data_IF_347914894276
#
_entry.id   IF_347914894276
#
_cell.length_a   1.000
_cell.length_b   1.000
_cell.length_c   1.000
_cell.angle_alpha   90.00
_cell.angle_beta   90.00
_cell.angle_gamma   90.00
#
_symmetry.space_group_name_H-M   'P 1'
#
loop_
_entity.id
_entity.type
_entity.pdbx_description
1 polymer ?
#
# COMPACT_ATOMS: atom_id res chain seq x y z
N UNK A 1 25.68 -13.91 9.59
CA UNK A 1 25.94 -15.35 9.51
C UNK A 1 24.39 -15.64 10.25
N UNK A 2 23.92 -16.61 8.80
CA UNK A 2 22.62 -16.66 9.58
C UNK A 2 22.89 -18.14 9.39
N UNK A 3 21.91 -18.66 11.07
CA UNK A 3 21.81 -19.78 11.70
C UNK A 3 20.09 -20.95 10.88
N UNK A 4 20.40 -21.56 9.95
CA UNK A 4 19.88 -22.16 9.15
C UNK A 4 19.44 -23.36 10.20
N UNK A 5 17.97 -23.32 10.58
CA UNK A 5 17.37 -23.51 11.15
C UNK A 5 16.65 -25.29 10.52
N UNK A 6 17.19 -26.46 10.68
CA UNK A 6 16.99 -27.72 9.88
C UNK A 6 15.40 -27.97 10.80
N UNK A 7 14.13 -28.27 10.36
CA UNK A 7 13.14 -28.74 10.31
C UNK A 7 13.65 -29.92 10.15
N UNK A 8 13.40 -31.57 10.27
CA UNK A 8 13.13 -32.70 10.06
C UNK A 8 11.43 -32.89 10.24
N UNK A 9 11.10 -32.76 8.92
CA UNK A 9 9.56 -34.09 9.16
C UNK A 9 9.52 -34.83 8.32
N UNK A 10 9.15 -36.48 9.17
CA UNK A 10 9.19 -37.44 8.22
C UNK A 10 7.49 -37.64 8.39
N UNK A 11 6.72 -38.09 7.83
CA UNK A 11 5.19 -38.27 7.80
C UNK A 11 4.96 -38.76 6.21
N UNK A 12 4.62 -40.24 6.46
CA UNK A 12 4.17 -40.80 5.26
C UNK A 12 2.61 -40.28 4.45
N UNK A 13 3.27 -40.46 3.00
CA UNK A 13 2.02 -41.10 1.75
C UNK A 13 1.19 -41.47 1.87
N UNK A 14 0.03 -41.28 1.22
CA UNK A 14 -1.28 -41.77 0.69
C UNK A 14 -1.98 -40.92 -0.17
N UNK A 15 -1.70 -41.76 -1.61
CA UNK A 15 -2.43 -41.43 -2.57
C UNK A 15 -3.53 -42.03 -2.66
N UNK A 16 -4.43 -40.85 -2.64
CA UNK A 16 -5.76 -40.83 -3.47
C UNK A 16 -6.18 -40.15 -4.54
N UNK A 17 -6.33 -40.91 -5.42
CA UNK A 17 -6.43 -40.05 -6.83
C UNK A 17 -7.90 -39.89 -7.06
N UNK A 18 -8.09 -38.64 -7.66
CA UNK A 18 -9.21 -38.34 -7.88
C UNK A 18 -9.07 -37.60 -9.46
N UNK A 19 -9.09 -37.59 -10.40
CA UNK A 19 -9.22 -36.79 -11.54
C UNK A 19 -9.64 -35.42 -11.37
N UNK A 20 -9.32 -34.51 -11.44
CA UNK A 20 -10.28 -32.91 -11.88
C UNK A 20 -9.87 -32.87 -12.87
N UNK A 21 -10.65 -33.01 -13.88
CA UNK A 21 -10.90 -32.09 -14.97
C UNK A 21 -10.63 -30.97 -15.27
N UNK A 22 -9.34 -30.00 -15.80
CA UNK A 22 -9.08 -29.46 -16.19
C UNK A 22 -9.91 -28.22 -17.19
N UNK A 23 -10.76 -27.52 -16.54
CA UNK A 23 -10.88 -26.77 -17.79
C UNK A 23 -9.80 -25.89 -18.54
N UNK A 24 -9.94 -25.98 -19.62
CA UNK A 24 -8.71 -25.61 -20.59
C UNK A 24 -9.44 -23.92 -20.73
N UNK A 25 -8.75 -22.65 -19.37
CA UNK A 25 -9.29 -21.51 -19.39
C UNK A 25 -8.33 -21.16 -20.88
N UNK A 26 -8.95 -20.98 -22.18
CA UNK A 26 -8.09 -19.85 -22.60
C UNK A 26 -7.71 -18.88 -21.84
N UNK A 27 -6.31 -18.81 -22.24
CA UNK A 27 -5.56 -17.58 -21.76
C UNK A 27 -6.08 -15.92 -22.62
N UNK A 28 -7.17 -15.50 -22.12
CA UNK A 28 -7.57 -14.46 -22.45
C UNK A 28 -6.90 -13.39 -23.10
N UNK A 29 -6.32 -12.86 -24.22
CA UNK A 29 -4.69 -12.19 -24.28
C UNK A 29 -4.79 -10.67 -23.11
N UNK A 30 -3.50 -11.00 -23.09
CA UNK A 30 -3.12 -9.93 -22.21
C UNK A 30 -4.13 -8.40 -22.12
N UNK A 31 -4.64 -7.78 -21.95
CA UNK A 31 -5.35 -6.61 -21.58
C UNK A 31 -4.17 -5.72 -22.67
N UNK A 32 -3.99 -5.40 -23.57
CA UNK A 32 -3.33 -4.66 -24.41
C UNK A 32 -3.00 -2.88 -24.09
N UNK A 33 -4.27 -2.93 -23.19
CA UNK A 33 -3.80 -1.29 -22.57
C UNK A 33 -2.76 -1.50 -21.55
N UNK A 34 -1.40 -1.76 -22.09
CA UNK A 34 -0.53 -1.40 -21.08
C UNK A 34 0.01 0.26 -21.47
N UNK A 35 -0.12 0.70 -20.08
CA UNK A 35 0.04 1.48 -19.46
C UNK A 35 1.01 2.40 -20.38
N UNK A 36 1.01 3.01 -21.02
CA UNK A 36 2.06 3.71 -22.11
C UNK A 36 2.86 4.53 -21.46
N UNK A 37 2.37 5.28 -20.19
CA UNK A 37 2.56 6.71 -19.57
C UNK A 37 3.94 5.78 -18.33
N UNK A 38 4.20 4.20 -18.30
CA UNK A 38 4.67 3.81 -17.16
C UNK A 38 6.43 4.37 -17.63
N UNK A 39 6.76 5.43 -16.38
CA UNK A 39 8.30 5.75 -16.46
C UNK A 39 9.54 4.18 -16.25
N UNK A 40 10.23 4.42 -16.87
CA UNK A 40 11.49 3.16 -16.52
C UNK A 40 11.78 2.55 -15.06
N UNK A 41 11.74 3.60 -13.92
CA UNK A 41 11.66 3.68 -12.44
C UNK A 41 10.71 2.92 -12.15
N UNK A 42 9.16 2.74 -12.30
CA UNK A 42 7.84 1.90 -12.33
C UNK A 42 8.19 0.52 -12.65
N UNK A 43 8.77 0.51 -14.04
CA UNK A 43 8.53 -0.96 -14.68
C UNK A 43 10.31 -1.53 -14.07
N UNK A 44 10.93 -0.88 -13.64
CA UNK A 44 11.97 -1.88 -12.99
C UNK A 44 11.51 -2.19 -11.46
N UNK A 45 10.72 -1.75 -10.87
CA UNK A 45 9.93 -1.48 -9.84
C UNK A 45 9.27 -2.72 -9.70
N UNK A 46 8.16 -2.66 -10.80
CA UNK A 46 7.48 -3.81 -10.71
C UNK A 46 7.82 -5.11 -11.72
N UNK A 47 9.09 -5.03 -11.99
CA UNK A 47 9.94 -6.44 -12.17
C UNK A 47 10.44 -6.70 -11.24
N UNK A 48 11.13 -5.93 -10.44
CA UNK A 48 11.71 -6.56 -9.51
C UNK A 48 10.90 -6.79 -8.27
N UNK A 49 9.62 -6.55 -7.58
CA UNK A 49 8.41 -7.01 -7.24
C UNK A 49 7.98 -8.61 -7.87
N UNK A 50 8.15 -8.57 -8.88
CA UNK A 50 7.82 -10.24 -9.71
C UNK A 50 8.88 -10.86 -9.22
N UNK A 51 10.64 -10.93 -8.89
CA UNK A 51 11.51 -11.24 -8.83
C UNK A 51 11.21 -12.23 -6.96
N UNK A 52 10.45 -11.05 -6.26
CA UNK A 52 11.03 -11.41 -4.71
C UNK A 52 10.26 -12.78 -4.58
N UNK A 53 9.43 -13.33 -4.90
CA UNK A 53 8.44 -14.30 -4.69
C UNK A 53 9.32 -15.60 -4.57
N UNK A 54 10.30 -15.49 -5.84
CA UNK A 54 11.52 -16.61 -6.18
C UNK A 54 12.89 -16.86 -4.75
N UNK A 55 12.79 -15.52 -4.08
CA UNK A 55 13.73 -15.08 -2.98
C UNK A 55 13.81 -15.10 -1.69
N UNK A 56 12.18 -15.17 -0.84
CA UNK A 56 11.48 -14.75 -0.37
C UNK A 56 10.80 -13.69 0.19
N UNK A 57 10.54 -13.56 1.09
CA UNK A 57 9.39 -12.58 1.60
C UNK A 57 9.70 -11.02 2.51
N UNK A 58 8.91 -10.24 1.80
CA UNK A 58 8.78 -9.10 1.81
C UNK A 58 7.77 -8.73 3.63
N UNK A 59 8.39 -8.62 4.73
CA UNK A 59 7.73 -8.55 5.39
C UNK A 59 7.33 -6.74 5.21
N UNK A 60 5.84 -6.89 6.02
CA UNK A 60 5.21 -5.25 5.64
C UNK A 60 4.62 -4.83 7.13
N UNK A 61 4.31 -3.56 7.44
CA UNK A 61 3.69 -2.90 8.66
C UNK A 61 3.67 -1.45 8.08
N UNK A 62 1.66 -1.71 8.52
CA UNK A 62 1.21 -0.33 8.79
C UNK A 62 1.88 1.01 9.69
N UNK A 63 1.71 1.90 9.04
CA UNK A 63 2.22 3.56 9.90
C UNK A 63 3.19 3.19 10.98
N UNK A 64 4.47 1.90 10.64
CA UNK A 64 5.00 1.32 11.52
C UNK A 64 5.91 2.36 12.15
N UNK A 65 6.99 3.40 11.56
CA UNK A 65 7.57 4.44 11.88
C UNK A 65 7.04 5.98 12.44
N UNK A 66 5.79 5.44 13.01
CA UNK A 66 4.51 6.76 13.03
C UNK A 66 4.08 6.54 14.29
N UNK A 67 3.83 5.39 14.94
CA UNK A 67 2.80 5.06 15.88
C UNK A 67 3.42 3.82 16.37
N UNK A 68 3.13 3.43 17.47
CA UNK A 68 3.18 1.74 18.10
C UNK A 68 2.93 1.31 19.54
N UNK A 69 3.05 0.49 19.76
CA UNK A 69 2.57 -0.18 20.98
C UNK A 69 2.78 1.08 22.12
N UNK A 70 2.29 2.04 22.79
CA UNK A 70 2.71 3.00 23.70
C UNK A 70 3.73 3.89 23.51
N UNK A 71 3.74 4.02 22.06
CA UNK A 71 4.29 5.26 21.55
C UNK A 71 3.76 6.14 20.43
N UNK A 72 4.04 7.23 20.06
CA UNK A 72 3.88 7.80 18.64
C UNK A 72 4.37 9.14 19.01
N UNK A 73 4.82 9.23 17.85
CA UNK A 73 5.82 10.11 16.91
C UNK A 73 7.57 10.40 17.42
N UNK A 74 7.34 9.40 18.08
CA UNK A 74 9.29 9.14 18.51
C UNK A 74 10.09 8.93 17.15
N UNK A 75 11.20 9.95 17.04
CA UNK A 75 12.26 9.78 16.16
C UNK A 75 12.85 8.31 15.90
N UNK A 76 13.08 7.60 14.48
CA UNK A 76 13.74 6.53 14.24
C UNK A 76 13.31 5.60 14.91
N UNK A 77 12.10 5.25 15.21
CA UNK A 77 11.59 3.95 16.16
C UNK A 77 10.65 3.46 15.41
N UNK A 78 10.63 2.34 15.49
CA UNK A 78 9.96 1.27 15.23
C UNK A 78 9.89 0.02 15.39
N UNK A 79 8.63 -0.63 16.43
CA UNK A 79 8.14 -2.11 16.75
C UNK A 79 8.68 -3.30 15.92
N UNK A 80 8.39 -2.67 14.86
CA UNK A 80 9.38 -4.16 13.91
C UNK A 80 10.92 -4.26 14.24
N UNK A 81 11.44 -3.10 13.44
CA UNK A 81 13.28 -2.81 14.43
C UNK A 81 13.39 -3.12 15.73
N UNK A 82 12.54 -2.83 16.70
CA UNK A 82 12.97 -3.31 18.26
C UNK A 82 12.95 -4.95 18.11
N UNK A 83 12.31 -5.16 17.94
CA UNK A 83 11.98 -6.94 17.49
C UNK A 83 13.01 -7.47 16.74
N UNK A 84 13.57 -7.27 15.58
CA UNK A 84 14.30 -7.51 14.81
C UNK A 84 15.62 -7.34 14.45
N UNK A 85 15.74 -5.87 14.60
CA UNK A 85 16.76 -5.09 14.30
C UNK A 85 16.65 -4.28 13.34
N UNK A 86 15.81 -4.37 12.69
CA UNK A 86 15.46 -3.82 10.97
C UNK A 86 14.12 -3.17 10.61
N UNK A 87 13.86 -2.27 9.71
CA UNK A 87 12.66 -1.83 9.56
C UNK A 87 12.06 -3.31 8.55
N UNK A 88 10.77 -2.70 8.27
CA UNK A 88 9.94 -3.28 7.55
C UNK A 88 9.90 -3.56 6.15
N UNK A 89 10.41 -4.54 5.25
CA UNK A 89 10.59 -4.15 3.97
C UNK A 89 9.46 -3.34 2.83
N UNK A 90 8.28 -3.61 3.44
CA UNK A 90 7.13 -2.82 3.19
C UNK A 90 6.61 -1.91 4.02
N UNK A 91 6.44 -0.87 3.54
CA UNK A 91 5.43 -0.01 4.83
C UNK A 91 4.77 1.09 3.90
N UNK A 92 3.36 1.10 4.55
CA UNK A 92 1.93 1.65 4.45
C UNK A 92 1.85 2.49 4.99
N UNK A 93 1.13 3.74 4.70
CA UNK A 93 0.45 4.98 5.16
C UNK A 93 -0.53 5.30 4.76
N UNK A 94 -1.70 5.50 5.53
CA UNK A 94 -3.25 6.16 5.16
C UNK A 94 -3.05 7.53 5.21
N UNK A 95 -4.28 7.75 4.20
CA UNK A 95 -4.36 9.14 3.61
C UNK A 95 -5.34 9.51 3.93
N UNK A 96 -6.25 8.71 4.14
CA UNK A 96 -7.95 9.84 4.95
C UNK A 96 -7.66 10.82 5.89
N UNK A 97 -8.74 11.64 5.08
CA UNK A 97 -8.44 12.79 5.68
C UNK A 97 -8.09 14.17 5.06
N UNK A 98 -7.13 13.31 3.67
CA UNK A 98 -6.18 14.34 2.92
C UNK A 98 -7.56 14.66 2.07
N UNK A 99 -8.71 14.15 1.98
CA UNK A 99 -9.47 15.06 0.78
C UNK A 99 -10.16 16.20 1.70
N UNK A 100 -10.29 16.05 3.26
CA UNK A 100 -10.91 17.38 3.58
C UNK A 100 -9.96 18.75 4.54
N UNK A 101 -8.65 18.14 3.39
CA UNK A 101 -7.77 19.34 3.34
C UNK A 101 -7.24 19.32 5.26
N UNK A 102 -7.37 18.59 6.15
CA UNK A 102 -7.01 18.38 7.58
C UNK A 102 -5.13 18.56 7.13
N UNK A 103 -4.55 19.20 8.23
CA UNK A 103 -2.93 18.30 7.99
C UNK A 103 -2.70 16.87 9.42
N UNK A 104 -3.94 16.48 9.59
CA UNK A 104 -3.71 15.24 9.90
C UNK A 104 -4.13 14.15 9.19
N UNK A 105 -3.46 13.10 8.86
CA UNK A 105 -4.47 12.02 8.76
C UNK A 105 -5.30 11.18 9.83
N UNK A 106 -6.39 9.89 9.06
CA UNK A 106 -7.67 9.83 10.41
C UNK A 106 -7.13 9.17 11.57
N UNK A 107 -5.42 8.84 11.64
CA UNK A 107 -4.73 8.43 12.94
C UNK A 107 -4.09 9.56 13.28
N UNK A 108 -4.62 10.33 12.86
CA UNK A 108 -3.55 12.03 13.89
C UNK A 108 -2.41 12.14 13.76
N UNK A 109 -1.80 11.11 12.62
CA UNK A 109 -0.61 11.71 11.81
C UNK A 109 -0.48 12.60 10.90
N UNK A 110 0.73 13.73 11.17
CA UNK A 110 1.21 14.72 10.66
C UNK A 110 1.02 14.52 9.24
N UNK A 111 0.64 14.51 7.71
CA UNK A 111 1.09 14.68 6.55
C UNK A 111 2.23 15.00 6.01
N UNK A 112 2.96 16.33 6.59
CA UNK A 112 4.51 16.15 6.13
C UNK A 112 5.25 15.07 7.10
N UNK A 113 4.91 13.61 8.18
CA UNK A 113 6.18 13.19 8.98
C UNK A 113 5.20 11.61 8.18
N UNK A 114 4.05 11.69 7.63
CA UNK A 114 4.13 10.65 6.64
C UNK A 114 4.79 10.97 5.36
N UNK A 115 5.34 11.82 4.52
CA UNK A 115 6.15 12.34 3.88
C UNK A 115 7.69 12.02 4.03
N UNK A 116 7.89 12.80 5.19
CA UNK A 116 9.30 12.34 5.48
C UNK A 116 9.41 10.46 6.19
N UNK A 117 8.77 9.73 6.39
CA UNK A 117 8.88 8.32 6.58
C UNK A 117 8.90 7.81 5.46
N UNK A 118 7.80 8.07 4.13
CA UNK A 118 7.87 7.36 2.59
C UNK A 118 8.75 7.81 1.87
N UNK A 119 9.96 9.14 2.25
CA UNK A 119 11.13 9.50 1.86
C UNK A 119 12.22 8.28 2.63
N UNK A 120 12.00 8.70 4.03
CA UNK A 120 13.28 7.52 4.57
C UNK A 120 13.21 6.12 4.61
N UNK A 121 11.83 5.61 3.85
CA UNK A 121 11.85 4.05 3.55
C UNK A 121 12.24 4.25 2.36
N UNK A 122 12.19 5.22 1.14
CA UNK A 122 12.61 4.77 -0.33
C UNK A 122 14.21 5.33 0.23
N UNK A 123 15.44 5.38 1.08
CA UNK A 123 16.46 5.45 1.16
C UNK A 123 16.46 4.10 1.83
N UNK A 124 15.96 3.37 2.88
CA UNK A 124 16.09 2.22 2.69
C UNK A 124 15.93 1.83 1.93
N UNK A 125 15.96 1.41 1.01
CA UNK A 125 15.59 0.77 -0.11
C UNK A 125 14.43 -0.26 0.02
N UNK A 126 13.81 0.23 0.81
CA UNK A 126 11.87 -0.50 1.20
C UNK A 126 11.02 -0.31 0.29
N UNK A 127 10.10 -0.80 -0.14
CA UNK A 127 8.68 -0.14 -0.47
C UNK A 127 8.01 0.28 0.58
N UNK A 128 7.03 1.22 -0.16
CA UNK A 128 6.03 2.13 -0.14
C UNK A 128 4.65 1.75 -0.40
N UNK A 129 3.51 1.52 0.63
CA UNK A 129 1.85 1.80 0.04
C UNK A 129 1.14 2.93 0.63
N UNK A 130 0.45 2.99 -0.21
CA UNK A 130 -0.93 3.77 1.07
C UNK A 130 -1.83 3.26 0.21
N UNK A 131 -2.77 3.26 1.71
CA UNK A 131 -4.23 3.65 1.45
C UNK A 131 -5.29 4.44 1.77
N UNK A 132 -6.13 4.81 1.60
CA UNK A 132 -7.07 5.77 1.38
C UNK A 132 -8.33 5.38 2.12
N UNK A 133 -8.42 5.77 3.26
CA UNK A 133 -9.30 5.28 4.05
C UNK A 133 -10.53 6.81 4.16
N UNK A 134 -10.81 7.10 2.41
CA UNK A 134 -12.00 8.09 2.86
C UNK A 134 -13.28 8.87 3.21
N UNK A 135 -13.75 9.54 3.55
CA UNK A 135 -14.86 10.06 4.07
C UNK A 135 -16.21 9.37 2.95
N UNK A 136 -16.83 9.11 3.10
CA UNK A 136 -18.27 8.37 2.65
C UNK A 136 -18.80 10.53 1.96
N UNK A 137 -18.49 10.43 0.43
CA UNK A 137 -18.40 11.64 -0.26
C UNK A 137 -20.48 11.87 -0.13
N UNK A 138 -21.03 10.88 0.06
CA UNK A 138 -22.26 11.20 -0.35
C UNK A 138 -22.89 11.70 0.60
N UNK A 139 -22.34 10.66 2.44
CA UNK A 139 -23.08 11.09 3.19
C UNK A 139 -22.21 12.00 4.27
N UNK A 140 -21.30 11.87 4.03
CA UNK A 140 -19.88 12.67 4.68
C UNK A 140 -19.88 11.98 6.14
N UNK A 141 -20.01 10.75 5.82
CA UNK A 141 -19.11 10.27 7.10
C UNK A 141 -18.07 9.39 6.96
N UNK A 142 -17.91 8.34 8.14
CA UNK A 142 -16.74 8.07 7.60
C UNK A 142 -16.26 6.76 6.73
N UNK A 143 -15.11 6.30 6.30
CA UNK A 143 -15.32 5.07 5.26
C UNK A 143 -16.05 3.91 5.39
N UNK A 144 -16.16 3.57 6.56
CA UNK A 144 -17.15 2.65 7.02
C UNK A 144 -18.48 2.25 6.72
N UNK A 145 -19.10 3.96 6.79
CA UNK A 145 -20.62 3.98 6.26
C UNK A 145 -20.96 3.73 5.07
N UNK A 146 -21.64 1.96 5.18
CA UNK A 146 -22.65 1.77 4.15
C UNK A 146 -24.35 2.06 4.33
N UNK A 147 -24.33 3.09 4.60
CA UNK A 147 -25.89 3.25 4.99
C UNK A 147 -26.68 3.76 3.65
N UNK A 148 -25.87 4.03 2.41
CA UNK A 148 -26.79 4.07 1.30
C UNK A 148 -25.83 3.99 0.25
N UNK A 149 -26.41 2.53 -0.33
CA UNK A 149 -25.88 2.09 -1.22
C UNK A 149 -25.50 2.41 -2.88
N UNK A 150 -26.08 3.69 -2.82
CA UNK A 150 -25.95 4.43 -4.55
C UNK A 150 -24.54 5.29 -4.12
N UNK A 151 -24.04 5.36 -3.20
CA UNK A 151 -22.33 5.92 -2.98
C UNK A 151 -21.33 5.94 -4.33
N UNK A 152 -21.10 4.76 -4.55
CA UNK A 152 -20.49 4.62 -6.19
C UNK A 152 -21.42 5.14 -7.33
N UNK A 153 -22.45 5.14 -7.38
CA UNK A 153 -23.28 5.31 -8.33
C UNK A 153 -23.16 7.32 -8.47
N UNK A 154 -22.87 7.81 -7.27
CA UNK A 154 -23.03 9.00 -6.83
C UNK A 154 -21.74 9.75 -7.48
N UNK A 155 -20.78 9.06 -7.63
CA UNK A 155 -18.95 9.28 -7.64
C UNK A 155 -18.96 9.10 -9.19
N UNK A 156 -19.45 8.37 -9.98
CA UNK A 156 -19.23 8.14 -11.27
C UNK A 156 -19.86 9.03 -12.44
N UNK A 157 -18.85 9.59 -13.27
CA UNK A 157 -19.20 10.35 -14.35
C UNK A 157 -20.80 10.82 -14.54
N UNK A 158 -21.21 11.89 -14.58
CA UNK A 158 -22.45 12.19 -14.46
C UNK A 158 -23.23 12.21 -13.11
N UNK A 159 -22.50 11.34 -12.21
CA UNK A 159 -23.05 11.43 -10.65
C UNK A 159 -23.25 12.76 -10.01
N UNK A 160 -23.57 13.10 -8.24
CA UNK A 160 -24.15 14.23 -8.28
C UNK A 160 -22.89 14.53 -7.60
N UNK A 161 -22.03 13.55 -6.68
CA UNK A 161 -20.74 14.15 -6.03
C UNK A 161 -19.49 13.70 -7.05
N UNK A 162 -19.52 13.54 -8.27
CA UNK A 162 -18.69 13.43 -9.03
C UNK A 162 -17.61 14.22 -9.18
N UNK A 163 -17.67 15.58 -9.20
CA UNK A 163 -17.16 16.63 -9.39
C UNK A 163 -16.26 16.61 -7.78
N UNK A 164 -16.84 16.08 -6.22
CA UNK A 164 -16.22 16.42 -5.16
C UNK A 164 -15.51 15.01 -5.17
N UNK A 165 -15.52 14.32 -5.84
CA UNK A 165 -14.55 12.86 -5.94
C UNK A 165 -13.39 13.05 -6.76
N UNK A 166 -13.71 13.99 -7.87
CA UNK A 166 -12.67 14.36 -8.42
C UNK A 166 -11.86 15.31 -7.40
N UNK A 167 -12.15 16.34 -6.87
CA UNK A 167 -11.33 16.99 -6.57
C UNK A 167 -10.65 16.45 -4.91
N UNK A 168 -11.34 15.39 -4.28
CA UNK A 168 -10.58 14.47 -3.50
C UNK A 168 -9.51 13.70 -3.92
N UNK A 169 -9.80 13.42 -5.58
CA UNK A 169 -8.58 12.67 -6.35
C UNK A 169 -7.05 13.59 -6.61
N UNK A 170 -7.50 14.97 -6.81
CA UNK A 170 -6.40 15.83 -6.61
C UNK A 170 -5.93 16.06 -5.85
N UNK A 171 -6.56 16.07 -4.43
CA UNK A 171 -5.79 16.27 -3.16
C UNK A 171 -5.01 15.24 -3.16
N UNK A 172 -5.18 13.56 -3.36
CA UNK A 172 -4.34 12.59 -3.19
C UNK A 172 -3.15 13.06 -4.52
N UNK A 173 -3.21 12.94 -4.85
CA UNK A 173 -2.22 13.48 -6.16
C UNK A 173 -1.17 14.44 -6.12
N UNK A 174 -1.90 15.62 -5.40
CA UNK A 174 -0.80 16.79 -4.85
C UNK A 174 -0.29 15.81 -4.27
N UNK A 175 -0.31 15.08 -2.89
CA UNK A 175 0.31 14.74 -1.64
C UNK A 175 1.41 14.10 -2.82
N UNK A 176 1.05 13.28 -3.26
CA UNK A 176 1.85 11.97 -4.28
C UNK A 176 2.76 12.70 -5.04
N UNK A 177 2.31 13.85 -5.53
CA UNK A 177 3.48 14.61 -6.19
C UNK A 177 4.84 15.46 -5.35
N UNK A 178 4.40 15.48 -3.86
CA UNK A 178 5.52 15.77 -2.89
C UNK A 178 6.33 14.88 -2.90
N UNK A 179 6.46 14.03 -3.28
CA UNK A 179 6.86 12.46 -2.63
C UNK A 179 8.24 12.38 -3.86
N UNK A 180 9.27 13.49 -3.35
CA UNK A 180 11.04 13.55 -3.73
C UNK A 180 11.66 13.27 -2.77
N UNK A 181 12.89 13.46 -3.27
CA UNK A 181 14.16 13.52 -2.24
C UNK A 181 14.67 14.49 -2.58
N UNK A 182 16.07 14.98 -1.48
CA UNK A 182 16.26 16.29 -1.71
C UNK A 182 17.17 16.54 -3.26
N UNK A 183 17.45 15.72 -3.32
CA UNK A 183 18.23 15.78 -4.56
C UNK A 183 17.26 15.93 -6.00
N UNK A 184 15.86 15.94 -5.77
CA UNK A 184 14.71 15.64 -6.43
C UNK A 184 14.78 14.43 -7.70
N UNK A 185 14.83 13.25 -6.83
CA UNK A 185 14.59 11.87 -7.12
C UNK A 185 12.36 11.76 -6.85
N UNK A 186 11.84 11.42 -7.75
CA UNK A 186 10.58 11.33 -7.71
C UNK A 186 10.18 9.80 -7.00
N UNK A 187 9.61 9.44 -5.99
CA UNK A 187 9.22 8.20 -5.03
C UNK A 187 8.03 7.53 -5.62
#
# INVERSE_FOLDING_TARGET
MIKRIKILATGALLLAGLGACSPSGKKTGADSTVDTLRTAETVNLLNNLRKVPTQGIMFGHHDDPLYGVGWEGDEDRSDVKSVCGDYPAVMSFDLGHIELEREKSLDNVPFRKIRQETINQYKRGGVVSFSWHLDNPLTGKDAWDVSDTTVVASILPGGVHHAKFISWLDAVAAFMNTLETEEGTKI
#
